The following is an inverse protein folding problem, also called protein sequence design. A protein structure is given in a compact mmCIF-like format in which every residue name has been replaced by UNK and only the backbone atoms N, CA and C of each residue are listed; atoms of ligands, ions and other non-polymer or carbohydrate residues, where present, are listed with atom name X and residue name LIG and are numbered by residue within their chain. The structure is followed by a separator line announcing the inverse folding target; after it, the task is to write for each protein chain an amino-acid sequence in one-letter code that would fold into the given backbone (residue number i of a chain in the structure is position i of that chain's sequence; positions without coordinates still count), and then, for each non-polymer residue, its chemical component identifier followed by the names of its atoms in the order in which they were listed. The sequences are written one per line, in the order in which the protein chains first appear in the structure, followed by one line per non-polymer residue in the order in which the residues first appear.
data_IF_165345010788
#
_entry.id   IF_165345010788
#
_cell.length_a   1.000
_cell.length_b   1.000
_cell.length_c   1.000
_cell.angle_alpha   90.00
_cell.angle_beta   90.00
_cell.angle_gamma   90.00
#
_symmetry.space_group_name_H-M   'P 1'
#
loop_
_entity.id
_entity.type
_entity.pdbx_description
1 polymer ?
#
# COMPACT_ATOMS: atom_id res chain seq x y z
N UNK A 1 15.02 3.63 12.51
CA UNK A 1 15.46 4.98 11.46
C UNK A 1 14.73 5.90 12.36
N UNK A 2 16.08 7.35 13.14
CA UNK A 2 15.27 8.02 13.63
C UNK A 2 14.93 8.69 13.27
N UNK A 3 13.76 9.56 13.38
CA UNK A 3 12.73 10.79 12.99
C UNK A 3 13.80 11.67 12.06
N UNK A 4 14.65 12.49 13.12
CA UNK A 4 15.80 13.45 12.34
C UNK A 4 16.47 13.02 11.08
N UNK A 5 16.91 11.71 11.26
CA UNK A 5 17.42 11.08 9.78
C UNK A 5 16.46 11.51 8.73
N UNK A 6 15.31 10.99 8.98
CA UNK A 6 14.15 11.01 7.76
C UNK A 6 14.06 12.05 7.21
N UNK A 7 13.59 13.19 8.14
CA UNK A 7 13.48 14.67 8.31
C UNK A 7 15.02 15.75 7.34
N UNK A 8 16.27 14.99 7.52
CA UNK A 8 17.55 15.17 7.42
C UNK A 8 17.14 15.20 5.28
N UNK A 9 16.87 13.74 5.32
CA UNK A 9 16.99 12.75 3.98
C UNK A 9 15.56 13.63 2.81
N UNK A 10 14.14 13.70 3.28
CA UNK A 10 13.50 14.62 2.84
C UNK A 10 13.91 16.38 2.44
N UNK A 11 14.53 16.95 3.26
CA UNK A 11 14.75 18.04 2.93
C UNK A 11 15.83 17.79 1.98
N UNK A 12 17.32 17.11 1.66
CA UNK A 12 17.77 17.00 1.23
C UNK A 12 17.20 17.08 -0.28
N UNK A 13 16.50 16.02 -0.27
CA UNK A 13 16.02 15.83 -1.55
C UNK A 13 15.00 16.95 -2.29
N UNK A 14 13.99 17.63 -0.76
CA UNK A 14 13.53 18.59 -1.99
C UNK A 14 14.35 19.60 -2.53
N UNK A 15 15.70 19.78 -1.89
CA UNK A 15 16.58 20.86 -2.11
C UNK A 15 17.56 20.37 -3.42
N UNK A 16 17.95 19.38 -3.32
CA UNK A 16 18.41 19.12 -4.68
C UNK A 16 17.65 19.14 -5.99
N UNK A 17 15.60 18.81 -5.30
CA UNK A 17 14.84 18.92 -6.25
C UNK A 17 14.86 20.42 -7.28
N UNK A 18 14.94 21.42 -5.98
CA UNK A 18 14.94 22.49 -6.29
C UNK A 18 16.02 23.11 -7.18
N UNK A 19 17.13 23.01 -6.79
CA UNK A 19 18.32 23.14 -7.79
C UNK A 19 18.36 22.38 -9.18
N UNK A 20 18.25 21.24 -9.54
CA UNK A 20 17.93 20.67 -10.29
C UNK A 20 16.68 21.22 -11.11
N UNK A 21 15.58 20.96 -11.01
CA UNK A 21 14.51 22.27 -11.66
C UNK A 21 14.93 23.63 -11.84
N UNK A 22 15.76 24.04 -11.51
CA UNK A 22 16.21 25.46 -11.53
C UNK A 22 17.47 25.40 -12.59
N UNK A 23 17.81 24.51 -12.39
CA UNK A 23 19.03 23.99 -14.21
C UNK A 23 18.69 23.59 -15.24
N UNK A 24 17.47 22.80 -15.04
CA UNK A 24 16.82 22.10 -16.16
C UNK A 24 15.53 23.07 -16.48
N UNK A 25 15.20 23.70 -16.12
CA UNK A 25 13.77 24.94 -16.50
C UNK A 25 12.43 24.42 -16.71
N UNK A 26 11.22 25.05 -16.61
CA UNK A 26 10.10 24.78 -16.83
C UNK A 26 9.86 23.80 -17.62
N UNK A 27 9.89 23.60 -18.82
CA UNK A 27 9.54 23.21 -20.49
C UNK A 27 10.17 21.47 -19.86
N UNK A 28 11.08 21.40 -19.69
CA UNK A 28 11.92 20.34 -19.15
C UNK A 28 11.29 19.18 -17.68
N UNK A 29 10.44 20.18 -16.57
CA UNK A 29 10.06 19.43 -15.91
C UNK A 29 8.64 19.29 -16.74
N UNK A 30 7.61 20.31 -16.82
CA UNK A 30 6.53 20.13 -17.48
C UNK A 30 6.22 18.69 -18.13
N UNK A 31 7.32 18.73 -19.43
CA UNK A 31 7.31 17.49 -19.67
C UNK A 31 7.67 15.89 -19.18
N UNK A 32 8.66 16.28 -18.23
CA UNK A 32 8.73 15.01 -17.18
C UNK A 32 7.58 14.74 -16.70
N UNK A 33 6.84 15.55 -16.25
CA UNK A 33 5.34 15.27 -15.35
C UNK A 33 4.72 15.09 -16.17
N UNK A 34 4.31 15.02 -17.34
CA UNK A 34 3.28 14.41 -17.74
C UNK A 34 3.76 12.94 -18.27
N UNK A 35 5.25 12.83 -18.68
CA UNK A 35 5.09 11.23 -18.71
C UNK A 35 5.23 10.63 -17.57
N UNK A 36 5.20 11.27 -16.22
CA UNK A 36 5.64 10.49 -15.28
C UNK A 36 3.75 10.25 -14.66
N UNK A 37 2.60 11.06 -15.41
CA UNK A 37 1.46 10.36 -15.27
C UNK A 37 1.22 9.52 -16.02
N UNK A 38 1.80 9.53 -17.01
CA UNK A 38 1.38 8.28 -18.33
C UNK A 38 1.89 7.17 -17.92
N UNK A 39 3.36 6.90 -17.16
CA UNK A 39 3.74 6.06 -16.59
C UNK A 39 3.22 5.70 -15.59
N UNK A 40 2.73 5.93 -14.38
CA UNK A 40 1.87 6.15 -13.64
C UNK A 40 0.69 4.95 -13.63
N UNK A 41 -0.35 5.13 -14.92
CA UNK A 41 -1.57 4.81 -15.93
C UNK A 41 -0.96 3.38 -16.18
N UNK A 42 0.55 3.25 -16.90
CA UNK A 42 1.01 2.03 -17.30
C UNK A 42 1.29 1.26 -16.65
N UNK A 43 2.04 1.87 -15.05
CA UNK A 43 2.27 0.82 -14.06
C UNK A 43 1.24 0.24 -13.19
N UNK A 44 0.30 0.96 -13.44
CA UNK A 44 -1.07 0.90 -12.64
C UNK A 44 -2.17 -0.11 -13.33
N UNK A 45 -1.82 -0.64 -14.90
CA UNK A 45 -2.52 -1.39 -15.06
C UNK A 45 -1.70 -2.60 -15.53
N UNK A 46 -0.18 -2.37 -15.73
CA UNK A 46 0.43 -3.45 -15.72
C UNK A 46 0.58 -4.18 -14.92
N UNK A 47 0.56 -3.69 -13.58
CA UNK A 47 0.55 -4.39 -12.23
C UNK A 47 -0.04 -5.85 -11.72
N UNK A 48 -1.22 -5.55 -12.41
CA UNK A 48 -2.10 -6.54 -12.41
C UNK A 48 -1.41 -8.02 -13.31
N UNK A 49 -1.09 -8.24 -14.23
CA UNK A 49 -0.31 -8.89 -15.36
C UNK A 49 0.99 -9.45 -14.42
N UNK A 50 1.70 -8.75 -13.74
CA UNK A 50 2.60 -8.98 -13.35
C UNK A 50 2.94 -9.69 -11.96
N UNK A 51 1.66 -9.66 -11.26
CA UNK A 51 1.68 -9.97 -9.61
C UNK A 51 2.37 -11.21 -9.15
N UNK A 52 2.04 -12.20 -10.05
CA UNK A 52 2.11 -13.81 -9.87
C UNK A 52 4.03 -13.81 -9.74
N UNK A 53 4.21 -12.70 -10.91
CA UNK A 53 5.82 -13.25 -11.06
C UNK A 53 6.67 -12.77 -9.80
N UNK A 54 5.85 -12.04 -8.65
CA UNK A 54 6.03 -11.21 -7.08
C UNK A 54 5.80 -12.07 -6.22
N UNK A 55 5.42 -13.29 -6.07
CA UNK A 55 5.25 -14.40 -4.65
C UNK A 55 6.88 -14.42 -4.42
N UNK A 56 7.33 -12.98 -3.99
CA UNK A 56 8.69 -13.41 -3.20
C UNK A 56 8.28 -13.08 -2.33
N UNK A 57 7.25 -12.38 -1.36
CA UNK A 57 7.36 -12.39 -0.24
C UNK A 57 6.81 -13.44 0.57
N UNK A 58 7.99 -14.30 1.22
CA UNK A 58 7.85 -15.33 1.96
C UNK A 58 8.65 -14.89 3.59
N UNK A 59 7.93 -13.60 3.74
CA UNK A 59 8.89 -12.67 4.92
C UNK A 59 7.80 -13.02 6.45
N UNK A 60 6.73 -14.08 6.34
CA UNK A 60 5.87 -14.65 7.50
C UNK A 60 6.17 -16.08 7.12
N UNK A 61 6.13 -16.26 8.80
CA UNK A 61 6.24 -17.52 9.17
C UNK A 61 4.71 -18.37 9.22
N UNK A 62 3.67 -17.59 8.96
CA UNK A 62 2.51 -17.91 9.30
C UNK A 62 1.78 -18.27 7.60
N UNK A 63 1.89 -20.08 7.46
CA UNK A 63 1.42 -20.35 6.25
C UNK A 63 0.09 -19.67 5.56
N UNK A 64 -0.55 -19.34 6.83
CA UNK A 64 -2.18 -18.44 6.51
C UNK A 64 -2.45 -17.30 5.69
N UNK A 65 -1.21 -16.62 6.67
CA UNK A 65 -1.55 -15.11 5.90
C UNK A 65 -0.68 -15.31 5.18
N UNK A 66 0.82 -16.30 4.45
CA UNK A 66 1.40 -15.85 3.37
C UNK A 66 0.71 -16.19 2.80
N UNK A 67 -0.56 -17.09 1.84
CA UNK A 67 -1.53 -17.09 0.98
C UNK A 67 -2.20 -16.37 0.80
N UNK A 68 -2.88 -15.23 2.11
CA UNK A 68 -3.96 -14.37 1.61
C UNK A 68 -3.41 -12.99 1.13
N UNK A 69 -2.11 -12.66 1.64
CA UNK A 69 -1.19 -11.43 1.62
C UNK A 69 -0.83 -11.12 0.99
N UNK A 70 0.25 -12.14 0.74
CA UNK A 70 1.33 -12.40 -0.52
C UNK A 70 0.73 -12.23 -2.24
N UNK A 71 -0.37 -12.55 -2.30
CA UNK A 71 -0.76 -11.66 -3.58
C UNK A 71 -1.18 -10.18 -3.86
N UNK A 72 -1.41 -9.73 -2.90
CA UNK A 72 -1.69 -8.18 -2.93
C UNK A 72 -0.30 -7.39 -2.67
N UNK A 73 0.65 -7.97 -1.80
CA UNK A 73 1.81 -7.58 -1.70
C UNK A 73 2.29 -7.42 -3.06
N UNK A 74 2.55 -8.80 -3.89
CA UNK A 74 3.51 -8.74 -5.00
C UNK A 74 2.48 -8.14 -6.07
N UNK A 75 1.60 -8.17 -5.76
CA UNK A 75 0.80 -6.79 -7.18
C UNK A 75 1.54 -5.11 -6.83
N UNK A 76 1.69 -4.71 -5.74
CA UNK A 76 2.63 -3.35 -5.44
C UNK A 76 3.79 -3.75 -5.35
N UNK A 77 4.52 -4.96 -5.32
CA UNK A 77 5.91 -5.11 -5.57
C UNK A 77 5.87 -4.83 -7.30
N UNK A 78 4.93 -5.56 -7.81
CA UNK A 78 4.75 -5.18 -9.55
C UNK A 78 4.47 -3.85 -9.50
N UNK A 79 4.00 -3.31 -8.89
CA UNK A 79 3.88 -1.95 -9.47
C UNK A 79 4.63 -1.03 -9.39
N UNK A 80 5.69 -0.91 -8.50
CA UNK A 80 7.09 -0.36 -8.31
C UNK A 80 8.10 -1.07 -9.06
N UNK A 81 8.22 -2.09 -9.54
CA UNK A 81 9.08 -2.47 -10.47
C UNK A 81 8.75 -2.06 -11.37
N UNK A 82 7.36 -1.94 -12.34
CA UNK A 82 7.05 -1.50 -13.56
C UNK A 82 7.31 -0.30 -13.44
N UNK A 83 7.23 0.71 -12.55
CA UNK A 83 7.57 2.24 -12.40
C UNK A 83 8.79 2.29 -12.12
N UNK A 84 10.22 1.53 -11.69
CA UNK A 84 11.15 1.75 -11.75
C UNK A 84 11.32 1.56 -13.16
N UNK A 85 11.49 0.47 -14.39
CA UNK A 85 11.83 -0.25 -15.37
C UNK A 85 11.13 1.17 -16.26
N UNK A 86 10.01 1.45 -15.96
CA UNK A 86 9.50 2.74 -16.94
C UNK A 86 10.41 4.00 -16.64
N UNK A 87 11.05 4.29 -15.45
CA UNK A 87 11.57 5.35 -15.05
C UNK A 87 13.14 5.41 -15.74
N UNK A 88 13.88 4.02 -15.67
CA UNK A 88 14.90 3.97 -16.53
C UNK A 88 14.73 3.80 -18.08
N UNK A 89 13.80 3.24 -18.65
CA UNK A 89 13.17 3.77 -19.94
C UNK A 89 12.98 5.12 -20.43
N UNK A 90 12.42 5.71 -19.95
CA UNK A 90 12.54 7.48 -19.34
C UNK A 90 13.98 8.11 -19.78
N UNK A 91 14.79 7.70 -18.57
CA UNK A 91 15.81 8.08 -19.31
C UNK A 91 16.61 7.85 -20.40
N UNK A 92 16.41 7.02 -21.11
CA UNK A 92 16.88 7.04 -22.31
C UNK A 92 16.05 7.81 -23.42
N UNK A 93 14.86 7.70 -23.39
CA UNK A 93 13.61 8.23 -24.02
C UNK A 93 14.36 10.12 -23.50
N UNK A 94 14.33 10.81 -22.93
CA UNK A 94 14.55 12.17 -22.33
C UNK A 94 16.40 12.62 -23.00
N UNK A 95 16.99 10.97 -23.15
CA UNK A 95 17.92 11.56 -23.86
C UNK A 95 18.35 11.57 -25.11
N UNK A 96 17.50 11.20 -26.00
CA UNK A 96 17.01 11.04 -27.27
C UNK A 96 16.25 12.13 -27.83
N UNK A 97 15.08 12.41 -26.88
CA UNK A 97 14.82 13.85 -27.03
C UNK A 97 14.88 15.30 -26.84
N UNK A 98 16.09 14.98 -26.27
CA UNK A 98 17.05 16.17 -25.71
C UNK A 98 16.98 17.55 -27.31
N UNK A 99 16.86 16.89 -28.31
CA UNK A 99 17.49 18.11 -29.33
C UNK A 99 16.27 18.81 -29.26
N UNK A 100 15.34 17.86 -29.22
CA UNK A 100 13.90 18.26 -29.68
C UNK A 100 13.14 19.49 -28.28
N UNK A 101 13.85 19.14 -26.79
CA UNK A 101 13.58 19.56 -25.98
C UNK A 101 14.49 21.28 -25.71
N UNK A 102 15.27 21.25 -26.98
CA UNK A 102 16.00 22.43 -26.87
C UNK A 102 15.49 23.72 -28.05
N UNK A 103 14.91 22.97 -28.93
CA UNK A 103 13.97 23.86 -29.42
C UNK A 103 13.00 24.69 -28.76
N UNK A 104 12.00 23.58 -28.11
CA UNK A 104 11.34 24.24 -27.45
C UNK A 104 11.60 24.80 -26.09
N UNK A 105 12.86 24.98 -25.51
CA UNK A 105 13.26 26.01 -24.29
C UNK A 105 13.24 27.00 -25.17
N UNK A 106 14.25 27.35 -26.29
CA UNK A 106 14.46 28.66 -27.05
C UNK A 106 13.46 29.56 -27.22
N UNK A 107 12.22 28.63 -27.30
CA UNK A 107 11.07 30.14 -28.00
C UNK A 107 10.39 30.49 -26.36
N UNK A 108 10.32 29.72 -25.28
CA UNK A 108 10.24 30.29 -23.92
C UNK A 108 11.05 30.54 -23.21
N UNK A 109 12.27 30.32 -23.62
CA UNK A 109 13.32 31.14 -22.47
C UNK A 109 13.45 32.88 -22.89
N UNK A 110 12.58 33.23 -23.25
CA UNK A 110 12.73 34.77 -23.44
C UNK A 110 12.84 35.47 -21.97
N UNK A 111 12.35 35.25 -20.73
CA UNK A 111 12.54 34.96 -19.81
C UNK A 111 13.73 34.38 -18.78
N UNK A 112 14.58 34.31 -19.09
CA UNK A 112 15.54 33.07 -18.35
C UNK A 112 15.51 33.08 -16.93
N UNK A 113 15.15 34.26 -16.02
CA UNK A 113 15.05 33.64 -14.67
C UNK A 113 13.73 33.53 -14.31
N UNK A 114 12.51 33.73 -14.75
CA UNK A 114 11.56 33.42 -14.34
C UNK A 114 11.69 31.97 -14.76
N UNK A 115 11.65 31.42 -16.23
CA UNK A 115 11.87 30.21 -16.60
C UNK A 115 12.41 28.92 -15.42
N UNK A 116 13.44 30.03 -15.11
CA UNK A 116 14.67 28.50 -14.05
C UNK A 116 13.58 29.00 -12.42
N UNK A 117 12.98 29.85 -11.88
CA UNK A 117 12.48 29.71 -11.01
C UNK A 117 11.36 29.08 -10.98
N UNK A 118 10.40 29.45 -11.48
CA UNK A 118 9.15 27.98 -12.20
C UNK A 118 9.76 26.44 -12.41
N UNK A 119 10.71 26.16 -12.92
CA UNK A 119 11.37 24.73 -13.51
C UNK A 119 12.13 24.31 -11.54
N UNK A 120 12.59 25.15 -11.17
CA UNK A 120 12.76 24.87 -9.41
C UNK A 120 11.36 24.44 -8.40
N UNK A 121 10.60 25.40 -8.45
CA UNK A 121 9.22 25.14 -8.51
C UNK A 121 8.66 24.11 -8.37
N UNK A 122 8.36 23.55 -9.37
CA UNK A 122 7.77 22.80 -10.35
C UNK A 122 8.61 21.69 -10.33
N UNK A 123 9.83 21.79 -9.99
CA UNK A 123 10.47 20.14 -9.74
C UNK A 123 10.47 19.86 -8.54
N UNK A 124 10.41 20.82 -7.12
CA UNK A 124 9.77 20.24 -5.78
C UNK A 124 8.53 20.35 -5.73
N UNK A 125 7.64 20.58 -6.11
CA UNK A 125 6.44 20.03 -6.15
C UNK A 125 6.24 18.23 -6.48
N UNK A 126 6.52 18.21 -8.00
CA UNK A 126 6.84 16.66 -8.46
C UNK A 126 7.34 15.84 -7.36
N UNK A 127 8.56 16.59 -6.86
CA UNK A 127 9.47 15.82 -6.01
C UNK A 127 8.80 15.24 -5.00
N UNK A 128 8.32 16.24 -4.07
CA UNK A 128 7.51 16.25 -2.80
C UNK A 128 6.27 14.88 -3.11
N UNK A 129 5.41 14.79 -4.60
CA UNK A 129 4.91 13.75 -4.27
C UNK A 129 5.50 12.70 -4.96
N UNK A 130 6.92 12.30 -5.37
CA UNK A 130 7.76 11.13 -5.00
C UNK A 130 8.10 11.15 -3.74
N UNK A 131 7.91 11.85 -2.96
CA UNK A 131 8.59 11.17 -1.53
C UNK A 131 7.54 11.11 -0.64
N UNK A 132 6.09 11.43 -1.16
CA UNK A 132 4.79 11.43 -0.77
C UNK A 132 4.41 9.78 -0.56
N UNK A 133 4.65 9.06 -1.76
CA UNK A 133 4.45 7.92 -2.61
C UNK A 133 5.73 7.19 -1.81
N UNK A 134 7.05 7.13 -1.67
CA UNK A 134 8.27 6.81 -1.07
C UNK A 134 7.56 6.02 0.40
N UNK A 135 6.87 7.41 1.27
CA UNK A 135 6.69 7.47 2.41
C UNK A 135 5.63 6.38 2.90
N UNK A 136 4.58 6.34 1.41
CA UNK A 136 3.27 5.52 1.74
C UNK A 136 3.98 3.96 1.79
N UNK A 137 5.33 3.76 0.98
CA UNK A 137 5.40 2.62 0.55
C UNK A 137 6.06 2.00 1.91
N UNK A 138 6.97 3.47 2.58
CA UNK A 138 7.53 3.18 4.03
C UNK A 138 6.88 2.42 5.06
N UNK A 139 5.30 3.04 4.68
CA UNK A 139 4.39 3.06 6.17
C UNK A 139 3.52 1.53 5.75
N UNK A 140 3.88 0.61 5.01
CA UNK A 140 3.36 -0.84 4.25
C UNK A 140 4.16 -1.30 5.23
N UNK A 141 3.61 -2.94 5.93
CA UNK A 141 4.48 -3.62 6.60
C UNK A 141 5.27 -4.23 5.89
N UNK A 142 6.21 -3.87 4.71
CA UNK A 142 7.49 -4.73 4.36
C UNK A 142 8.76 -4.00 5.10
N UNK A 143 8.57 -2.55 5.70
CA UNK A 143 9.73 -2.18 5.66
C UNK A 143 9.35 -1.88 7.81
N UNK A 144 10.22 -2.85 8.13
CA UNK A 144 10.38 -3.07 9.75
C UNK A 144 10.35 -1.68 10.71
N UNK A 145 8.96 -1.16 11.66
CA UNK A 145 9.17 0.12 12.21
C UNK A 145 9.00 1.26 10.98
N UNK A 146 8.57 0.99 9.91
CA UNK A 146 8.19 2.46 9.01
C UNK A 146 7.37 2.77 9.26
N UNK A 147 6.16 2.56 9.87
CA UNK A 147 5.15 4.03 10.80
C UNK A 147 5.70 4.91 11.58
N UNK A 148 6.15 3.95 12.72
CA UNK A 148 6.75 4.82 13.07
C UNK A 148 7.91 5.87 13.00
N UNK A 149 8.54 5.64 12.26
CA UNK A 149 9.60 6.46 11.59
C UNK A 149 9.50 7.51 11.07
N UNK A 150 8.19 7.58 10.07
CA UNK A 150 7.02 8.22 9.34
C UNK A 150 6.80 9.33 10.74
N UNK A 151 6.24 8.74 11.75
CA UNK A 151 5.52 9.54 12.38
C UNK A 151 6.26 10.14 13.46
N UNK A 152 7.48 9.61 14.08
CA UNK A 152 8.94 10.42 14.55
C UNK A 152 9.33 11.55 13.63
N UNK A 153 9.21 11.27 12.68
CA UNK A 153 9.46 12.83 11.32
C UNK A 153 8.56 13.65 11.41
N UNK A 154 8.88 15.11 11.79
CA UNK A 154 8.52 16.41 11.57
C UNK A 154 7.53 15.90 9.85
N UNK A 155 8.63 16.28 9.43
CA UNK A 155 8.21 16.28 7.60
C UNK A 155 7.99 15.10 6.83
N UNK A 156 8.28 14.40 8.10
CA UNK A 156 6.98 12.70 6.93
C UNK A 156 5.75 12.96 7.11
N UNK A 157 5.79 12.92 8.84
CA UNK A 157 4.10 13.43 9.21
C UNK A 157 3.35 14.38 8.31
N UNK A 158 4.29 15.56 7.93
CA UNK A 158 3.95 16.60 7.19
C UNK A 158 3.23 16.21 5.95
N UNK A 159 4.12 15.64 5.36
CA UNK A 159 3.88 15.22 3.96
C UNK A 159 2.87 14.17 3.93
N UNK A 160 3.36 13.17 4.68
CA UNK A 160 1.93 12.20 4.48
C UNK A 160 0.08 12.46 5.01
N UNK A 161 0.49 14.02 5.91
CA UNK A 161 -0.79 14.31 5.90
C UNK A 161 -1.44 15.20 4.53
N UNK A 162 -0.54 15.59 4.00
CA UNK A 162 -0.76 16.56 3.18
C UNK A 162 -2.23 16.19 2.22
N UNK A 163 -2.30 14.17 1.53
CA UNK A 163 -2.93 14.02 1.27
C UNK A 163 -4.11 12.83 1.89
N UNK A 164 -4.44 13.13 2.71
CA UNK A 164 -5.40 12.30 4.16
C UNK A 164 -5.97 11.25 3.88
N UNK A 165 -6.74 11.80 2.58
CA UNK A 165 -7.67 10.00 1.78
C UNK A 165 -6.82 9.09 1.75
N UNK A 166 -5.99 9.22 0.77
CA UNK A 166 -4.64 7.55 0.32
C UNK A 166 -4.37 7.48 1.72
N UNK A 167 -3.53 8.32 2.42
CA UNK A 167 -2.91 8.20 3.68
C UNK A 167 -3.65 7.46 4.87
N UNK A 168 -5.21 7.82 4.94
CA UNK A 168 -5.56 7.17 5.93
C UNK A 168 -6.37 5.80 5.56
N UNK A 169 -6.23 5.66 4.41
CA UNK A 169 -6.17 4.37 3.61
C UNK A 169 -5.21 3.51 3.69
N UNK A 170 -4.04 3.99 3.44
CA UNK A 170 -2.83 2.98 3.66
C UNK A 170 -2.18 2.61 5.25
N UNK A 171 -2.72 3.57 6.13
CA UNK A 171 -1.87 2.94 7.67
C UNK A 171 -3.78 2.50 8.07
N UNK A 172 -5.03 2.24 7.61
CA UNK A 172 -5.77 1.65 8.44
C UNK A 172 -5.60 0.03 7.60
N UNK A 173 -5.02 0.43 6.33
CA UNK A 173 -4.39 -0.93 6.09
C UNK A 173 -3.33 -2.16 6.35
N UNK A 174 -2.90 -0.73 7.12
CA UNK A 174 -1.35 -1.38 7.88
C UNK A 174 -1.71 -1.87 9.36
N UNK A 175 -2.74 -0.99 9.84
CA UNK A 175 -3.46 -1.51 11.54
C UNK A 175 -3.94 -2.72 11.15
N UNK A 176 -4.94 -2.78 9.94
CA UNK A 176 -5.65 -4.20 9.94
C UNK A 176 -5.01 -5.45 9.95
N UNK A 177 -3.92 -5.08 9.36
CA UNK A 177 -3.08 -5.83 8.64
C UNK A 177 -2.13 -6.48 10.04
N UNK A 178 -1.44 -5.70 10.87
CA UNK A 178 -1.37 -5.72 12.30
C UNK A 178 -2.06 -6.84 13.10
N UNK A 179 -3.88 -6.32 13.12
CA UNK A 179 -4.53 -7.14 13.96
C UNK A 179 -4.31 -8.49 13.51
N UNK A 180 -4.48 -8.73 12.03
CA UNK A 180 -4.26 -10.06 11.68
C UNK A 180 -3.30 -10.98 12.03
N UNK A 181 -1.94 -10.20 11.92
CA UNK A 181 -0.84 -10.95 12.57
C UNK A 181 -1.17 -11.31 14.13
N UNK A 182 -1.52 -10.33 14.79
CA UNK A 182 -1.83 -10.92 16.09
C UNK A 182 -2.46 -12.01 16.46
N UNK A 183 -3.86 -11.82 15.61
CA UNK A 183 -4.88 -12.95 15.70
C UNK A 183 -4.22 -14.32 15.54
N UNK A 184 -3.35 -13.85 14.14
CA UNK A 184 -2.59 -15.69 13.79
C UNK A 184 -1.69 -16.34 14.54
N UNK A 185 -0.92 -15.35 14.91
CA UNK A 185 0.12 -15.23 16.33
C UNK A 185 -0.58 -16.18 17.27
N UNK A 186 -1.85 -15.60 18.09
CA UNK A 186 -2.88 -16.76 19.15
C UNK A 186 -3.45 -17.73 18.77
N UNK A 187 -3.45 -17.84 17.29
CA UNK A 187 -4.08 -19.09 17.02
C UNK A 187 -3.52 -20.41 16.52
N UNK A 188 -2.21 -19.75 16.48
CA UNK A 188 -1.16 -21.28 16.87
C UNK A 188 -0.83 -22.38 18.35
N UNK A 189 -1.33 -21.10 19.32
CA UNK A 189 -1.56 -21.97 20.79
C UNK A 189 -2.85 -22.52 20.72
N UNK A 190 -4.30 -22.48 19.62
CA UNK A 190 -5.79 -23.15 19.91
C UNK A 190 -6.33 -21.85 19.37
N UNK A 191 -6.64 -21.89 17.99
CA UNK A 191 -7.72 -21.15 17.64
C UNK A 191 -8.96 -20.95 18.06
N UNK A 192 -9.59 -20.22 18.37
CA UNK A 192 -11.07 -20.12 18.93
C UNK A 192 -12.16 -19.98 17.37
N UNK A 193 -13.21 -20.08 17.86
CA UNK A 193 -14.46 -19.81 16.70
C UNK A 193 -14.37 -18.15 16.59
N UNK A 194 -14.36 -17.56 17.36
CA UNK A 194 -14.44 -16.14 17.53
C UNK A 194 -12.91 -15.41 17.11
N UNK A 195 -11.83 -15.83 17.10
CA UNK A 195 -10.48 -15.70 16.48
C UNK A 195 -10.75 -15.72 14.94
N UNK A 196 -11.30 -16.75 14.63
CA UNK A 196 -11.42 -17.26 13.34
C UNK A 196 -12.54 -16.07 12.86
N UNK A 197 -13.52 -15.72 13.31
CA UNK A 197 -14.50 -14.78 12.51
C UNK A 197 -13.77 -13.23 12.68
N UNK A 198 -12.96 -12.97 13.73
CA UNK A 198 -12.41 -11.93 13.70
C UNK A 198 -11.36 -11.66 12.24
N UNK A 199 -10.56 -13.11 12.48
CA UNK A 199 -10.05 -13.02 10.96
C UNK A 199 -10.38 -12.93 9.88
N UNK A 200 -11.69 -13.20 9.64
CA UNK A 200 -12.02 -13.43 8.70
C UNK A 200 -12.71 -12.13 8.19
N UNK A 201 -12.72 -11.34 9.39
CA UNK A 201 -13.67 -9.84 9.32
C UNK A 201 -12.34 -8.65 8.34
N UNK A 202 -11.55 -9.06 9.38
CA UNK A 202 -10.24 -8.20 9.08
C UNK A 202 -9.90 -8.60 7.55
N UNK A 203 -9.89 -9.97 6.86
CA UNK A 203 -9.63 -10.20 5.53
C UNK A 203 -10.40 -9.36 4.47
N UNK A 204 -11.67 -9.33 4.83
CA UNK A 204 -13.36 -8.64 4.54
C UNK A 204 -12.48 -7.06 4.21
N UNK A 205 -12.51 -6.32 5.30
CA UNK A 205 -12.22 -5.35 5.36
C UNK A 205 -11.03 -4.72 4.19
N UNK A 206 -10.03 -5.11 4.54
CA UNK A 206 -8.85 -5.35 3.33
C UNK A 206 -9.07 -5.61 1.75
N UNK A 207 -10.37 -5.95 1.61
CA UNK A 207 -10.63 -6.60 0.63
C UNK A 207 -10.05 -7.85 -0.04
N UNK A 208 -9.69 -8.66 0.63
CA UNK A 208 -8.92 -9.73 0.58
C UNK A 208 -9.60 -11.04 0.23
N UNK A 209 -10.97 -10.80 0.92
CA UNK A 209 -12.01 -11.57 0.83
C UNK A 209 -12.90 -11.51 -0.42
N UNK A 210 -13.55 -12.21 -1.10
CA UNK A 210 -14.40 -12.96 -2.07
C UNK A 210 -15.27 -14.00 -1.63
N UNK A 211 -16.41 -14.38 -2.15
CA UNK A 211 -17.58 -15.53 -2.18
C UNK A 211 -16.71 -16.63 -2.88
N UNK A 212 -16.28 -16.25 -3.75
CA UNK A 212 -15.03 -17.83 -4.43
C UNK A 212 -13.76 -17.84 -3.25
N UNK A 213 -13.25 -17.40 -2.49
CA UNK A 213 -12.16 -17.43 -1.53
C UNK A 213 -12.71 -18.12 -0.43
N UNK A 214 -13.57 -17.09 0.18
CA UNK A 214 -14.60 -17.71 1.54
C UNK A 214 -14.79 -19.80 1.00
N UNK A 215 -15.70 -19.54 0.16
CA UNK A 215 -15.95 -20.98 0.19
C UNK A 215 -14.62 -21.90 -0.41
N UNK A 216 -13.49 -21.31 -0.19
CA UNK A 216 -12.85 -22.44 -1.20
C UNK A 216 -11.47 -22.77 0.79
N UNK A 217 -11.32 -21.40 0.83
CA UNK A 217 -11.49 -21.18 2.44
C UNK A 217 -12.10 -22.70 3.57
N UNK A 218 -13.48 -22.55 3.39
CA UNK A 218 -13.95 -22.97 3.89
C UNK A 218 -13.78 -24.54 3.87
N UNK A 219 -14.02 -25.04 2.55
CA UNK A 219 -13.82 -26.00 2.00
C UNK A 219 -13.06 -26.97 2.56
N UNK A 220 -11.51 -26.30 2.54
CA UNK A 220 -9.95 -26.73 3.28
C UNK A 220 -10.18 -26.82 4.31
N UNK A 221 -11.06 -25.76 5.36
CA UNK A 221 -10.77 -26.38 6.67
C UNK A 221 -12.18 -26.54 7.47
N UNK A 222 -13.10 -27.32 6.73
CA UNK A 222 -14.72 -27.50 7.26
C UNK A 222 -14.43 -28.22 8.14
N UNK A 223 -14.01 -29.49 8.56
CA UNK A 223 -13.71 -30.94 8.99
C UNK A 223 -13.39 -29.75 10.51
N UNK A 224 -12.32 -29.28 10.52
CA UNK A 224 -11.53 -28.71 11.74
C UNK A 224 -12.98 -27.15 12.11
N UNK A 225 -12.99 -26.95 11.59
CA UNK A 225 -14.31 -26.13 12.10
C UNK A 225 -15.52 -26.50 12.37
N UNK A 226 -15.86 -27.55 12.08
CA UNK A 226 -17.06 -28.57 12.29
C UNK A 226 -16.60 -29.33 13.61
N UNK A 227 -15.75 -29.88 14.09
CA UNK A 227 -15.21 -29.97 15.29
C UNK A 227 -14.58 -29.09 16.31
N UNK A 228 -14.70 -27.89 15.97
CA UNK A 228 -14.05 -27.27 17.46
C UNK A 228 -15.56 -26.92 18.54
N UNK A 229 -15.30 -26.86 19.81
CA UNK A 229 -15.37 -26.83 21.00
C UNK A 229 -16.85 -25.05 20.52
N UNK A 230 -18.18 -25.38 21.19
CA UNK A 230 -18.64 -24.22 21.34
C UNK A 230 -18.39 -23.16 22.41
N UNK A 231 -17.87 -22.08 21.99
CA UNK A 231 -17.30 -20.65 22.61
C UNK A 231 -18.34 -20.04 23.21
N UNK A 232 -18.14 -20.52 24.27
CA UNK A 232 -19.02 -19.55 25.42
C UNK A 232 -18.50 -17.61 25.18
N UNK A 233 -19.24 -16.80 24.76
CA UNK A 233 -18.62 -15.69 24.83
C UNK A 233 -19.75 -14.23 25.38
N UNK A 234 -19.49 -13.46 25.92
CA UNK A 234 -20.48 -12.07 26.50
C UNK A 234 -21.37 -12.18 25.49
N UNK A 235 -22.55 -11.70 25.92
CA UNK A 235 -23.50 -10.91 25.34
C UNK A 235 -23.33 -10.04 24.51
N UNK A 236 -22.05 -9.12 24.85
CA UNK A 236 -22.02 -8.03 23.69
C UNK A 236 -21.02 -8.43 22.06
N UNK A 237 -20.45 -9.55 22.75
CA UNK A 237 -19.41 -10.23 21.84
C UNK A 237 -20.13 -11.11 20.85
N UNK A 238 -21.15 -11.78 21.60
CA UNK A 238 -22.00 -12.79 20.56
C UNK A 238 -22.80 -11.80 19.67
N UNK A 239 -23.18 -10.70 20.39
CA UNK A 239 -24.17 -9.45 19.08
C UNK A 239 -23.13 -9.12 18.16
N UNK A 240 -21.74 -8.85 18.46
CA UNK A 240 -20.94 -8.45 17.42
C UNK A 240 -20.32 -9.15 16.59
N UNK A 241 -20.01 -10.75 17.06
CA UNK A 241 -19.33 -11.94 16.07
C UNK A 241 -20.55 -11.66 15.46
N UNK A 242 -21.75 -12.12 15.71
CA UNK A 242 -22.91 -12.70 14.80
C UNK A 242 -23.43 -11.76 13.86
N UNK A 243 -22.87 -10.37 14.17
CA UNK A 243 -22.94 -9.02 13.25
C UNK A 243 -22.20 -9.54 11.68
N UNK A 244 -21.09 -9.77 12.04
CA UNK A 244 -20.14 -10.01 11.45
C UNK A 244 -20.15 -11.21 10.52
N UNK A 245 -20.65 -12.32 10.83
CA UNK A 245 -20.73 -13.68 10.51
C UNK A 245 -22.06 -13.08 9.05
N UNK A 246 -23.07 -12.58 9.76
CA UNK A 246 -24.17 -11.93 9.11
C UNK A 246 -23.56 -10.85 7.67
N UNK A 247 -22.78 -10.21 7.77
CA UNK A 247 -21.77 -9.36 7.06
C UNK A 247 -21.27 -9.67 5.86
N UNK A 248 -20.25 -11.20 5.86
CA UNK A 248 -19.64 -12.05 5.11
C UNK A 248 -20.23 -12.53 3.22
N UNK A 249 -19.96 -11.95 2.69
CA UNK A 249 -19.65 -12.55 1.47
C UNK A 249 -19.68 -14.23 1.14
N UNK A 250 -20.31 -15.12 2.33
CA UNK A 250 -20.27 -16.37 2.16
C UNK A 250 -21.59 -16.67 1.88
N UNK A 251 -21.68 -18.43 1.78
CA UNK A 251 -23.31 -19.05 1.44
C UNK A 251 -23.79 -19.21 2.82
N UNK A 252 -24.91 -19.12 3.36
CA UNK A 252 -25.66 -19.44 4.71
C UNK A 252 -25.04 -20.62 5.28
N UNK A 253 -24.84 -21.71 4.44
CA UNK A 253 -24.52 -23.12 5.32
C UNK A 253 -23.13 -22.37 6.16
N UNK A 254 -22.15 -21.80 5.51
CA UNK A 254 -20.80 -21.31 6.32
C UNK A 254 -21.36 -20.47 7.52
N UNK A 255 -22.26 -19.40 7.50
CA UNK A 255 -22.98 -18.42 8.29
C UNK A 255 -23.52 -19.50 9.35
N UNK A 256 -24.20 -20.43 8.88
CA UNK A 256 -25.01 -21.00 10.13
C UNK A 256 -24.33 -22.04 10.90
N UNK A 257 -22.88 -22.38 9.90
CA UNK A 257 -21.90 -23.33 11.15
C UNK A 257 -20.99 -22.53 11.85
N UNK A 258 -21.13 -21.21 11.60
CA UNK A 258 -19.81 -20.89 12.42
C UNK A 258 -20.78 -19.91 13.75
N UNK A 259 -22.27 -19.64 13.26
CA UNK A 259 -23.38 -19.05 14.58
C UNK A 259 -22.96 -20.38 15.50
N UNK A 260 -23.20 -21.45 14.98
CA UNK A 260 -23.60 -22.80 15.67
C UNK A 260 -22.36 -22.75 16.87
N UNK A 261 -21.41 -22.79 16.52
CA UNK A 261 -20.36 -22.31 17.55
C UNK A 261 -19.98 -21.57 18.63
N UNK A 262 -20.86 -20.37 18.67
CA UNK A 262 -20.75 -19.50 19.15
C UNK A 262 -22.31 -19.99 20.24
N UNK A 263 -21.90 -19.65 21.38
CA UNK A 263 -22.76 -19.60 22.70
C UNK A 263 -22.81 -18.24 23.45
N UNK A 264 -24.05 -17.41 24.01
CA UNK A 264 -23.62 -16.68 24.68
C UNK A 264 -24.01 -16.95 25.91
N UNK A 265 -22.97 -16.72 27.00
CA UNK A 265 -22.73 -16.65 28.66
C UNK A 265 -23.88 -16.17 29.44
#
# INVERSE_FOLDING_TARGET
MSGTLLDIIILVVLIISFIVGYLRGFVDRALNLVTSIIMLLIAWWGSKGLAPFFNLWSGMDDPLLSQLIAPLIGRVIAFIVIYLVLALIRLALFAILKPIIRHLKEMISLVNFADSVLGGIFNVIKSFFIVYLALLVVSLPIVNNGRQAIEDSFLGSLVVKTVPSLTTSVMAFGEQFENLSQISQQADEGMQVADMIEMVDSMNQLGLINEDTITSFYDQYQNEIQNMPVQEVSAENYEKLTGIIDELPASQEIKDTLKSKLSQS
#
